data_IF_359564582819
#
_entry.id   IF_359564582819
#
_cell.length_a   1.000
_cell.length_b   1.000
_cell.length_c   1.000
_cell.angle_alpha   90.00
_cell.angle_beta   90.00
_cell.angle_gamma   90.00
#
_symmetry.space_group_name_H-M   'P 1'
#
loop_
_entity.id
_entity.type
_entity.pdbx_description
1 polymer ?
#
# COMPACT_ATOMS: atom_id res chain seq x y z
N UNK A 1 3.30 35.78 -9.00
CA UNK A 1 2.65 35.06 -8.50
C UNK A 1 3.46 33.84 -7.40
N UNK A 2 3.12 33.82 -6.28
CA UNK A 2 4.00 32.95 -5.46
C UNK A 2 3.11 31.33 -5.79
N UNK A 3 3.64 30.40 -6.03
CA UNK A 3 3.06 29.18 -6.21
C UNK A 3 2.68 28.88 -4.52
N UNK A 4 1.29 27.95 -4.29
CA UNK A 4 0.54 27.55 -2.64
C UNK A 4 1.67 26.67 -3.34
N UNK A 5 1.89 26.39 -1.76
CA UNK A 5 2.51 24.97 -1.11
C UNK A 5 1.86 23.37 -1.50
N UNK A 6 1.90 22.64 -2.03
CA UNK A 6 1.65 21.64 -1.97
C UNK A 6 1.54 20.80 -0.53
N UNK A 7 -0.46 19.91 -0.55
CA UNK A 7 -0.21 20.00 1.03
C UNK A 7 1.42 18.63 0.92
N UNK A 8 1.04 18.67 2.66
CA UNK A 8 2.31 17.46 2.83
C UNK A 8 1.74 16.08 2.40
N UNK A 9 2.49 14.75 1.48
CA UNK A 9 2.00 13.65 1.46
C UNK A 9 1.66 12.91 2.92
N UNK A 10 0.42 12.53 2.39
CA UNK A 10 -0.27 11.67 4.01
C UNK A 10 0.99 10.16 4.09
N UNK A 11 1.51 10.33 5.63
CA UNK A 11 2.39 8.82 5.56
C UNK A 11 1.63 7.76 4.85
N UNK A 12 2.46 6.70 4.05
CA UNK A 12 2.18 5.42 3.79
C UNK A 12 2.08 4.22 4.39
N UNK A 13 1.02 3.21 4.71
CA UNK A 13 1.00 1.78 4.84
C UNK A 13 0.50 0.84 3.72
N UNK A 14 1.66 -0.15 3.50
CA UNK A 14 1.77 -0.73 2.41
C UNK A 14 1.33 -2.40 2.89
N UNK A 15 0.32 -2.84 2.28
CA UNK A 15 0.04 -4.28 1.96
C UNK A 15 0.40 -5.15 0.90
N UNK A 16 1.01 -5.64 1.06
CA UNK A 16 0.94 -6.81 -0.21
C UNK A 16 0.97 -7.99 0.32
N UNK A 17 0.08 -8.19 -1.02
CA UNK A 17 -0.59 -9.57 -1.48
C UNK A 17 0.27 -10.52 -2.04
N UNK A 18 0.46 -11.80 -1.91
CA UNK A 18 0.66 -12.81 -3.01
C UNK A 18 -0.50 -12.35 -4.01
N UNK A 19 -1.86 -12.72 -3.60
CA UNK A 19 -3.08 -12.89 -4.70
C UNK A 19 -3.59 -11.75 -4.10
N UNK A 20 -5.15 -10.85 -5.26
CA UNK A 20 -5.80 -10.21 -4.65
C UNK A 20 -7.29 -10.74 -5.14
N UNK A 21 -7.34 -12.65 -4.90
CA UNK A 21 -8.78 -12.88 -5.45
C UNK A 21 -10.04 -13.53 -4.45
N UNK A 22 -9.76 -12.96 -3.67
CA UNK A 22 -10.64 -13.67 -2.24
C UNK A 22 -11.43 -12.38 -2.03
N UNK A 23 -12.78 -12.76 -1.11
CA UNK A 23 -13.58 -11.82 -0.49
C UNK A 23 -13.05 -11.15 0.78
N UNK A 24 -12.11 -11.99 1.44
CA UNK A 24 -11.73 -11.55 2.63
C UNK A 24 -10.63 -10.64 2.31
N UNK A 25 -9.68 -10.78 1.05
CA UNK A 25 -8.81 -9.60 0.84
C UNK A 25 -9.47 -8.34 0.63
N UNK A 26 -10.78 -7.86 0.42
CA UNK A 26 -11.02 -6.89 0.12
C UNK A 26 -11.69 -5.96 1.85
N UNK A 27 -12.18 -7.22 2.69
CA UNK A 27 -12.49 -6.64 4.49
C UNK A 27 -11.82 -6.54 4.82
N UNK A 28 -10.64 -7.27 4.66
CA UNK A 28 -8.75 -6.95 5.29
C UNK A 28 -8.91 -5.20 5.15
N UNK A 29 -8.76 -5.12 3.80
CA UNK A 29 -7.98 -3.60 2.85
C UNK A 29 -9.22 -2.34 3.48
N UNK A 30 -10.78 -3.16 3.71
CA UNK A 30 -11.47 -1.98 4.25
C UNK A 30 -11.08 -1.72 5.57
N UNK A 31 -10.83 -2.69 6.52
CA UNK A 31 -10.63 -2.68 8.05
C UNK A 31 -9.20 -2.24 8.24
N UNK A 32 -7.98 -1.82 7.31
CA UNK A 32 -6.88 -1.54 7.55
C UNK A 32 -6.85 0.00 6.83
N UNK A 33 -7.75 0.02 5.83
CA UNK A 33 -7.99 2.01 5.10
C UNK A 33 -8.78 2.57 6.50
N UNK A 34 -9.55 2.09 6.99
CA UNK A 34 -10.44 2.61 8.19
C UNK A 34 -9.33 2.82 9.45
N UNK A 35 -8.38 1.83 10.04
CA UNK A 35 -7.35 2.22 11.03
C UNK A 35 -6.56 3.90 10.50
N UNK A 36 -6.21 3.23 9.34
CA UNK A 36 -5.30 4.34 8.52
C UNK A 36 -5.78 5.64 8.46
N UNK A 37 -6.77 5.44 8.01
CA UNK A 37 -7.38 7.34 8.07
C UNK A 37 -7.97 8.15 9.14
N UNK A 38 -7.79 7.07 10.62
CA UNK A 38 -8.72 7.58 11.82
C UNK A 38 -6.48 8.36 12.14
N UNK A 39 -5.68 7.67 11.47
CA UNK A 39 -4.47 8.06 11.70
C UNK A 39 -3.72 8.91 10.76
N UNK A 40 -4.42 9.35 10.01
CA UNK A 40 -4.10 10.63 8.40
C UNK A 40 -3.36 9.96 7.58
N UNK A 41 -3.28 8.46 7.48
CA UNK A 41 -2.67 7.88 6.85
C UNK A 41 -3.13 7.46 5.53
N UNK A 42 -1.97 7.29 4.29
CA UNK A 42 -2.68 6.77 2.82
C UNK A 42 -2.30 5.20 3.16
N UNK A 43 -3.48 4.25 1.98
CA UNK A 43 -2.80 3.10 2.15
C UNK A 43 -2.85 2.84 0.43
N UNK A 44 -1.67 1.78 0.10
CA UNK A 44 -1.35 1.51 -0.90
C UNK A 44 -1.14 0.00 -0.75
N UNK A 45 -1.64 -0.55 -1.99
CA UNK A 45 -1.74 -1.93 -2.16
C UNK A 45 -0.84 -2.14 -3.34
N UNK A 46 0.16 -3.77 -3.02
CA UNK A 46 0.79 -4.00 -4.09
C UNK A 46 1.18 -5.44 -3.88
N UNK A 47 0.86 -5.95 -5.67
CA UNK A 47 0.99 -7.06 -5.79
C UNK A 47 2.18 -7.94 -5.77
N UNK A 48 2.60 -8.89 -5.09
CA UNK A 48 3.91 -9.99 -5.28
C UNK A 48 4.25 -10.22 -6.48
N UNK A 49 3.11 -10.44 -7.61
CA UNK A 49 2.83 -11.04 -8.92
C UNK A 49 2.59 -12.64 -9.05
N UNK A 50 2.09 -12.97 -9.81
CA UNK A 50 1.99 -14.23 -10.41
C UNK A 50 3.14 -15.03 -10.76
N UNK A 51 3.21 -16.08 -10.28
CA UNK A 51 3.53 -17.71 -10.77
C UNK A 51 4.72 -17.48 -12.15
N UNK A 52 4.48 -16.66 -13.00
CA UNK A 52 4.78 -17.02 -14.28
C UNK A 52 5.09 -15.45 -14.61
N UNK A 53 5.14 -14.28 -14.12
CA UNK A 53 5.72 -13.54 -13.90
C UNK A 53 6.39 -12.80 -12.32
N UNK A 54 7.34 -13.55 -12.01
CA UNK A 54 7.90 -12.98 -10.88
C UNK A 54 8.09 -11.96 -10.99
N UNK A 55 7.29 -10.75 -9.92
CA UNK A 55 6.85 -9.64 -9.89
C UNK A 55 8.74 -8.88 -8.69
N UNK A 56 9.60 -9.05 -8.78
CA UNK A 56 11.18 -8.88 -8.41
C UNK A 56 11.67 -7.06 -8.05
N UNK A 57 10.66 -6.67 -8.66
CA UNK A 57 10.43 -5.21 -8.28
C UNK A 57 9.74 -4.50 -7.09
N UNK A 58 8.73 -5.50 -6.54
CA UNK A 58 7.68 -5.07 -5.61
C UNK A 58 8.37 -4.54 -4.52
N UNK A 59 9.30 -5.15 -4.26
CA UNK A 59 10.13 -4.70 -3.16
C UNK A 59 10.79 -3.24 -3.12
N UNK A 60 11.26 -2.99 -4.69
CA UNK A 60 11.88 -2.06 -5.16
C UNK A 60 10.65 -0.83 -5.27
N UNK A 61 9.76 -0.78 -5.34
CA UNK A 61 8.62 -0.05 -5.56
C UNK A 61 8.20 0.26 -4.19
N UNK A 62 7.93 -0.51 -3.08
CA UNK A 62 7.88 -0.26 -1.46
C UNK A 62 8.66 0.43 -1.33
N UNK A 63 9.96 0.03 -1.27
CA UNK A 63 11.26 1.23 -0.76
C UNK A 63 10.97 2.69 -1.49
N UNK A 64 10.74 2.75 -2.66
CA UNK A 64 10.91 4.19 -2.96
C UNK A 64 9.24 5.01 -2.85
N UNK A 65 8.61 4.03 -2.47
CA UNK A 65 7.36 4.97 -1.88
C UNK A 65 8.05 5.54 0.00
N UNK A 66 9.21 4.60 0.85
CA UNK A 66 9.38 4.47 2.01
C UNK A 66 8.15 5.13 2.53
N UNK A 67 7.11 4.22 2.95
CA UNK A 67 5.87 3.74 3.72
C UNK A 67 6.81 3.73 5.20
N UNK A 68 5.48 3.77 6.16
CA UNK A 68 5.78 3.97 7.76
C UNK A 68 6.06 2.44 7.81
N UNK A 69 5.33 1.02 7.55
CA UNK A 69 5.19 -0.24 7.12
C UNK A 69 5.07 -0.83 6.42
N UNK A 70 4.68 -2.46 6.58
CA UNK A 70 4.62 -2.77 5.30
C UNK A 70 3.63 -4.08 6.00
N UNK A 71 2.52 -4.39 5.76
CA UNK A 71 1.97 -5.73 6.20
C UNK A 71 1.87 -6.90 5.17
N UNK A 72 2.24 -8.01 5.25
CA UNK A 72 2.86 -8.94 4.40
C UNK A 72 1.36 -9.79 4.67
N UNK A 73 0.86 -10.64 3.21
CA UNK A 73 -0.50 -11.23 4.03
C UNK A 73 -0.22 -12.64 2.30
N UNK A 74 -0.17 -13.55 2.72
CA UNK A 74 0.11 -14.87 2.29
C UNK A 74 -0.89 -15.53 2.70
#
# INVERSE_FOLDING_TARGET
RRPAPTPPEAPLLEIVFHELDSTWSMELIRGVQNVANAQGMSVVLTETGTRHSPGADWVEGVLRRRPLGVVLVF
#
